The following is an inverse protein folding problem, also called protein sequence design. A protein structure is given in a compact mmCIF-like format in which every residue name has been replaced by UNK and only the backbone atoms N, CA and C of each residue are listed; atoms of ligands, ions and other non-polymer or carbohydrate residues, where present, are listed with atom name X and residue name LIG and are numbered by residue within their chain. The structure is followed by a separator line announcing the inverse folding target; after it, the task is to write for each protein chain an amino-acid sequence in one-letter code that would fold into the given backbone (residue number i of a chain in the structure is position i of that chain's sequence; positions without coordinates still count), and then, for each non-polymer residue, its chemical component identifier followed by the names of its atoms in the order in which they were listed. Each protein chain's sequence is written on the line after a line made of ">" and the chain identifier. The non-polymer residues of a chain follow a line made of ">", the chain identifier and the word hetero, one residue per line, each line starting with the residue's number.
data_IF_866987758929
#
_entry.id   IF_866987758929
#
_cell.length_a   1.000
_cell.length_b   1.000
_cell.length_c   1.000
_cell.angle_alpha   90.00
_cell.angle_beta   90.00
_cell.angle_gamma   90.00
#
_symmetry.space_group_name_H-M   'P 1'
#
loop_
_entity.id
_entity.type
_entity.pdbx_description
1 polymer ?
#
# COMPACT_ATOMS: atom_id res chain seq x y z
N UNK A 1 3.07 21.58 8.95
CA UNK A 1 3.75 20.71 8.71
C UNK A 1 2.40 19.47 7.80
N UNK A 2 3.07 19.58 6.75
CA UNK A 2 2.19 17.70 6.02
C UNK A 2 1.81 17.15 6.76
N UNK A 3 0.15 16.99 6.87
CA UNK A 3 0.36 15.60 7.20
C UNK A 3 0.50 14.50 6.71
N UNK A 4 0.37 12.99 7.12
CA UNK A 4 0.92 11.56 6.61
C UNK A 4 -0.37 11.38 5.61
N UNK A 5 -1.71 12.01 6.30
CA UNK A 5 -3.01 11.62 5.66
C UNK A 5 -3.23 12.72 4.24
N UNK A 6 -2.63 14.04 3.90
CA UNK A 6 -2.28 14.50 2.83
C UNK A 6 -1.23 14.31 2.30
N UNK A 7 0.00 13.41 2.71
CA UNK A 7 0.62 12.94 1.95
C UNK A 7 0.06 11.72 0.89
N UNK A 8 -0.51 11.02 2.05
CA UNK A 8 -1.17 9.76 1.34
C UNK A 8 -2.33 10.35 0.25
N UNK A 9 -2.70 11.03 0.37
CA UNK A 9 -3.92 11.72 -0.40
C UNK A 9 -3.23 12.14 -1.93
N UNK A 10 -2.29 12.92 -1.74
CA UNK A 10 -1.21 13.42 -2.78
C UNK A 10 -0.55 12.19 -3.56
N UNK A 11 0.22 11.02 -2.83
CA UNK A 11 0.76 10.27 -3.53
C UNK A 11 -0.66 9.29 -4.17
N UNK A 12 -1.85 9.38 -4.02
CA UNK A 12 -2.74 8.74 -4.88
C UNK A 12 -3.43 9.41 -6.16
N UNK A 13 -3.34 10.63 -6.27
CA UNK A 13 -3.29 11.90 -7.16
C UNK A 13 -2.17 11.19 -8.01
N UNK A 14 -0.72 11.69 -7.63
CA UNK A 14 0.18 11.04 -8.39
C UNK A 14 0.27 9.66 -8.59
N UNK A 15 -0.39 9.15 -8.10
CA UNK A 15 -0.36 7.53 -8.89
C UNK A 15 -1.75 7.74 -10.02
N UNK A 16 -2.47 8.15 -9.65
CA UNK A 16 -3.91 8.14 -10.38
C UNK A 16 -3.20 9.15 -11.57
N UNK A 17 -2.00 10.13 -11.83
CA UNK A 17 -1.59 10.63 -12.91
C UNK A 17 -0.67 10.07 -13.50
N UNK A 18 -1.01 8.51 -13.02
CA UNK A 18 0.08 7.80 -13.45
C UNK A 18 1.56 7.60 -13.21
N UNK A 19 2.30 9.08 -12.52
CA UNK A 19 3.29 9.42 -11.99
C UNK A 19 4.07 8.32 -10.73
N UNK A 20 4.09 6.93 -11.29
CA UNK A 20 4.28 5.83 -10.22
C UNK A 20 5.54 6.30 -8.99
N UNK A 21 6.64 6.71 -9.78
CA UNK A 21 8.03 7.14 -9.07
C UNK A 21 7.91 7.82 -8.39
N UNK A 22 7.25 9.54 -8.31
CA UNK A 22 6.89 10.11 -7.52
C UNK A 22 6.03 9.85 -6.29
N UNK A 23 4.73 9.50 -7.16
CA UNK A 23 3.91 8.65 -5.75
C UNK A 23 4.12 7.57 -5.14
N UNK A 24 5.48 6.56 -5.26
CA UNK A 24 6.10 5.31 -4.42
C UNK A 24 7.05 6.37 -3.63
N UNK A 25 7.63 7.62 -3.87
CA UNK A 25 8.25 8.57 -3.07
C UNK A 25 7.58 8.95 -2.17
N UNK A 26 6.54 10.03 -2.68
CA UNK A 26 5.39 10.64 -1.81
C UNK A 26 4.43 9.16 -0.83
N UNK A 27 4.39 8.48 -1.12
CA UNK A 27 4.04 7.54 0.08
C UNK A 27 4.93 6.69 0.97
N UNK A 28 6.64 6.71 1.05
CA UNK A 28 7.31 6.58 1.54
C UNK A 28 7.32 7.90 3.02
N UNK A 29 7.44 9.36 2.15
CA UNK A 29 7.20 10.34 3.27
C UNK A 29 6.19 10.26 3.86
N UNK A 30 4.89 9.66 3.64
CA UNK A 30 3.18 9.22 4.49
C UNK A 30 4.03 8.34 5.33
N UNK A 31 4.30 7.42 4.79
CA UNK A 31 4.77 6.22 5.77
C UNK A 31 5.29 6.84 7.22
N UNK A 32 6.85 7.53 6.78
CA UNK A 32 7.43 8.12 7.72
C UNK A 32 6.84 8.96 8.67
N UNK A 33 5.85 9.95 8.19
CA UNK A 33 5.32 10.69 8.50
C UNK A 33 4.04 9.96 9.66
N UNK A 34 3.22 8.98 9.44
CA UNK A 34 2.19 8.24 10.18
C UNK A 34 3.12 7.71 11.11
N UNK A 35 3.86 7.06 10.90
CA UNK A 35 5.20 6.44 12.52
C UNK A 35 4.93 7.41 12.83
N UNK A 36 5.61 8.39 12.50
CA UNK A 36 5.42 9.66 14.05
C UNK A 36 4.43 10.01 14.63
N UNK A 37 3.17 10.32 13.47
CA UNK A 37 1.83 10.24 14.25
C UNK A 37 1.42 9.41 14.85
N UNK A 38 1.70 8.43 14.86
CA UNK A 38 1.12 7.51 15.40
C UNK A 38 -0.07 6.89 14.65
N UNK A 39 -0.66 7.15 13.64
CA UNK A 39 -1.16 7.11 12.49
C UNK A 39 -1.78 5.63 12.15
N UNK A 40 -1.90 4.31 13.32
CA UNK A 40 -2.37 3.08 12.43
C UNK A 40 -2.57 2.82 11.15
N UNK A 41 -3.56 4.08 10.93
CA UNK A 41 -5.18 3.68 10.04
C UNK A 41 -3.91 4.00 8.77
N UNK A 42 -3.49 5.18 8.56
CA UNK A 42 -2.63 5.86 7.53
C UNK A 42 -1.53 5.02 7.14
N UNK A 43 -0.94 4.60 7.93
CA UNK A 43 0.11 3.73 8.39
C UNK A 43 -0.19 2.94 7.31
N UNK A 44 -0.89 1.58 7.65
CA UNK A 44 -1.44 1.00 7.13
C UNK A 44 -1.62 0.96 5.19
N UNK A 45 -2.39 2.13 5.25
CA UNK A 45 -2.80 2.15 3.88
C UNK A 45 -1.58 3.05 3.01
N UNK A 46 -0.44 3.81 3.82
CA UNK A 46 0.70 4.24 3.03
C UNK A 46 1.15 3.20 2.66
N UNK A 47 1.68 1.72 3.72
CA UNK A 47 2.76 0.77 3.42
C UNK A 47 1.70 0.00 2.30
N UNK A 48 0.66 0.00 1.81
CA UNK A 48 -0.13 -0.98 1.10
C UNK A 48 0.29 0.15 -0.29
N UNK A 49 0.46 1.34 -0.45
CA UNK A 49 0.14 1.95 -1.83
C UNK A 49 1.01 2.00 -2.13
N UNK A 50 2.59 2.55 -1.11
CA UNK A 50 3.77 2.02 -1.18
C UNK A 50 4.12 0.93 -2.02
N UNK A 51 3.53 -0.33 -1.21
CA UNK A 51 4.12 -1.79 -2.05
C UNK A 51 2.71 -1.84 -3.25
N UNK A 52 2.20 -1.13 -3.66
CA UNK A 52 1.74 -0.72 -5.12
C UNK A 52 2.29 -0.31 -6.14
N UNK A 53 2.79 1.06 -5.62
CA UNK A 53 3.91 2.05 -6.22
C UNK A 53 4.89 1.51 -6.87
N UNK A 54 5.73 0.55 -5.88
CA UNK A 54 6.38 -0.59 -6.68
C UNK A 54 6.24 -1.37 -7.16
N UNK A 55 5.08 -2.27 -7.37
CA UNK A 55 4.06 -3.20 -8.16
C UNK A 55 4.07 -2.25 -9.48
N UNK A 56 3.99 -1.28 -9.85
CA UNK A 56 3.24 -0.50 -10.73
C UNK A 56 4.46 -0.34 -11.91
N UNK A 57 5.44 -0.28 -11.25
CA UNK A 57 7.18 0.13 -11.64
C UNK A 57 7.83 -1.24 -12.09
N UNK A 58 7.15 -2.49 -11.62
CA UNK A 58 7.28 -3.84 -11.94
C UNK A 58 8.62 -4.15 -11.13
N UNK A 59 8.80 -3.43 -10.03
CA UNK A 59 9.67 -3.51 -8.75
C UNK A 59 9.44 -4.22 -7.87
N UNK A 60 8.53 -5.22 -8.23
CA UNK A 60 7.61 -6.08 -7.50
C UNK A 60 8.52 -6.42 -5.93
N UNK A 61 9.79 -7.29 -6.45
CA UNK A 61 10.76 -7.69 -5.50
C UNK A 61 11.26 -6.36 -4.06
N UNK A 62 11.60 -5.29 -4.48
CA UNK A 62 11.41 -3.77 -3.62
C UNK A 62 10.10 -3.75 -2.86
N UNK A 63 8.61 -3.45 -3.85
CA UNK A 63 7.25 -3.76 -2.64
C UNK A 63 6.91 -4.45 -2.05
N UNK A 64 7.38 -5.84 -1.80
CA UNK A 64 7.49 -6.80 -1.30
C UNK A 64 7.40 -6.69 0.36
N UNK A 65 8.37 -6.45 0.72
CA UNK A 65 8.42 -5.59 2.17
C UNK A 65 7.39 -4.98 2.62
N UNK A 66 7.26 -4.19 2.21
CA UNK A 66 6.19 -2.99 2.88
C UNK A 66 4.65 -3.23 2.61
N UNK A 67 4.23 -4.59 1.91
CA UNK A 67 3.34 -5.22 1.89
C UNK A 67 3.23 -6.32 3.40
N UNK A 68 3.60 -6.68 3.43
CA UNK A 68 4.14 -7.87 4.50
C UNK A 68 4.46 -7.32 5.63
N UNK A 69 4.76 -5.38 6.01
CA UNK A 69 4.85 -4.81 6.75
C UNK A 69 3.35 -4.08 6.76
N UNK A 70 2.62 -3.88 5.74
CA UNK A 70 1.19 -3.83 6.14
C UNK A 70 0.03 -4.53 6.70
N UNK A 71 0.52 -6.04 6.07
CA UNK A 71 -0.13 -6.93 6.53
C UNK A 71 -0.03 -7.38 7.87
N UNK A 72 0.94 -7.03 8.65
CA UNK A 72 1.48 -7.39 10.04
C UNK A 72 1.09 -6.48 11.12
N UNK A 73 -0.05 -5.31 10.18
CA UNK A 73 -0.49 -4.06 11.22
C UNK A 73 -2.45 -4.51 10.88
N UNK A 74 -2.39 -4.40 9.60
CA UNK A 74 -3.77 -4.19 9.02
C UNK A 74 -4.45 -5.09 10.20
N UNK A 75 -5.65 -4.85 10.50
CA UNK A 75 -6.63 -5.44 11.25
C UNK A 75 -8.25 -5.20 10.72
N UNK A 76 -8.98 -6.38 10.93
CA UNK A 76 -10.71 -6.09 9.89
C UNK A 76 -11.74 -5.39 11.01
N UNK A 77 -11.31 -4.78 12.37
CA UNK A 77 -11.55 -3.75 12.78
C UNK A 77 -11.07 -2.67 11.99
N UNK A 78 -10.17 -2.32 11.52
CA UNK A 78 -10.13 -1.08 10.57
C UNK A 78 -10.43 -1.24 9.04
N UNK A 79 -11.87 -1.35 8.37
CA UNK A 79 -12.55 -1.49 7.41
C UNK A 79 -11.64 -0.71 6.49
N UNK A 80 -11.20 0.64 6.25
CA UNK A 80 -11.08 1.15 5.60
C UNK A 80 -9.26 0.48 4.82
N UNK A 81 -8.16 0.59 5.60
CA UNK A 81 -6.98 -0.14 5.92
C UNK A 81 -7.31 -1.24 5.05
N UNK A 82 -8.01 -1.90 6.24
CA UNK A 82 -8.47 -3.23 5.78
C UNK A 82 -8.20 -3.89 4.41
N UNK A 83 -9.86 -2.74 3.74
CA UNK A 83 -10.24 -2.99 2.65
C UNK A 83 -8.87 -2.99 1.38
N UNK A 84 -8.23 -1.43 1.43
CA UNK A 84 -7.17 -1.30 0.45
C UNK A 84 -5.75 -2.29 0.81
N UNK A 85 -5.34 -2.68 1.88
CA UNK A 85 -4.32 -3.69 2.26
C UNK A 85 -4.80 -5.01 0.82
N UNK A 86 -6.22 -5.58 1.01
CA UNK A 86 -6.75 -6.73 0.73
C UNK A 86 -5.91 -6.17 -0.99
N UNK A 87 -6.93 -5.33 -1.44
CA UNK A 87 -6.88 -5.21 -2.73
C UNK A 87 -4.99 -5.12 -3.51
N UNK A 88 -4.21 -4.62 -2.67
CA UNK A 88 -2.91 -5.02 -3.12
C UNK A 88 -2.54 -6.11 -3.25
N UNK A 89 -2.79 -6.72 -2.03
CA UNK A 89 -2.41 -8.00 -1.80
C UNK A 89 -2.46 -8.71 -2.89
N UNK A 90 -4.12 -9.04 -3.22
CA UNK A 90 -4.71 -9.49 -4.52
C UNK A 90 -3.99 -9.57 -5.76
N UNK A 91 -3.42 -8.08 -6.43
CA UNK A 91 -2.39 -7.49 -7.29
C UNK A 91 -1.41 -8.43 -7.03
N UNK A 92 -0.53 -8.02 -5.94
CA UNK A 92 0.86 -9.10 -5.75
C UNK A 92 0.49 -10.90 -6.02
N UNK A 93 -0.43 -11.00 -5.85
CA UNK A 93 -0.69 -13.14 -5.86
C UNK A 93 -0.98 -13.18 -7.23
N UNK A 94 -1.84 -12.43 -7.64
CA UNK A 94 -2.45 -11.95 -9.43
C UNK A 94 -0.39 -12.32 -10.09
N UNK A 95 0.37 -11.55 -10.31
CA UNK A 95 1.32 -11.55 -10.56
C UNK A 95 2.45 -12.01 -10.09
N UNK A 96 1.93 -13.25 -8.98
CA UNK A 96 2.69 -14.35 -8.86
C UNK A 96 2.72 -15.24 -9.56
N UNK A 97 1.67 -15.40 -10.61
CA UNK A 97 0.92 -16.27 -11.39
C UNK A 97 0.79 -17.48 -10.31
N UNK A 98 0.10 -17.10 -9.25
CA UNK A 98 -0.54 -18.00 -8.24
C UNK A 98 -1.81 -18.20 -8.29
N UNK A 99 -2.22 -18.47 -9.62
CA UNK A 99 -3.84 -18.57 -9.91
C UNK A 99 -4.54 -19.07 -8.83
N UNK A 100 -3.77 -20.14 -8.04
CA UNK A 100 -4.38 -21.05 -7.14
C UNK A 100 -4.83 -20.24 -5.48
N UNK A 101 -4.16 -19.03 -5.73
CA UNK A 101 -3.91 -18.53 -4.63
C UNK A 101 -4.73 -17.19 -4.34
N UNK A 102 -4.96 -16.58 -5.05
CA UNK A 102 -6.11 -15.31 -5.28
C UNK A 102 -7.34 -15.75 -5.61
N UNK A 103 -7.63 -17.03 -5.90
CA UNK A 103 -9.06 -17.57 -6.00
C UNK A 103 -9.33 -18.02 -4.49
N UNK A 104 -8.71 -18.51 -3.32
CA UNK A 104 -9.00 -18.94 -2.29
C UNK A 104 -9.62 -17.83 -1.37
N UNK A 105 -9.71 -17.10 -1.50
CA UNK A 105 -9.97 -15.75 -0.87
C UNK A 105 -11.83 -15.58 -1.26
N UNK A 106 -11.73 -16.18 -2.43
CA UNK A 106 -13.29 -16.10 -2.78
C UNK A 106 -14.11 -16.91 -2.49
N UNK A 107 -13.66 -18.21 -2.32
CA UNK A 107 -14.37 -19.18 -1.72
C UNK A 107 -15.30 -19.72 -0.58
#
# INVERSE_FOLDING_TARGET
>A
MTTSSELLAKGDELFNSRNYAEATETYLQAVTAAEKEEAEVTLVEALSQLARGYLAQDKKGEGRPWLEKAKALASDREPEAWSRYLGVRGRYEWKDEKLEAATATFR
#
